data_IF_118126913128
#
_entry.id   IF_118126913128
#
_cell.length_a   1.000
_cell.length_b   1.000
_cell.length_c   1.000
_cell.angle_alpha   90.00
_cell.angle_beta   90.00
_cell.angle_gamma   90.00
#
_symmetry.space_group_name_H-M   'P 1'
#
loop_
_entity.id
_entity.type
_entity.pdbx_description
1 polymer ?
#
# COMPACT_ATOMS: atom_id res chain seq x y z
N UNK A 1 -17.84 -53.21 -18.68
CA UNK A 1 -17.51 -51.62 -17.69
C UNK A 1 -17.93 -51.17 -18.99
N UNK A 2 -18.92 -49.94 -18.58
CA UNK A 2 -19.08 -48.90 -19.52
C UNK A 2 -18.61 -47.31 -19.98
N UNK A 3 -17.44 -47.58 -20.89
CA UNK A 3 -16.64 -46.64 -20.82
C UNK A 3 -17.44 -45.14 -21.02
N UNK A 4 -18.57 -45.23 -21.78
CA UNK A 4 -18.96 -44.12 -21.32
C UNK A 4 -18.99 -43.23 -19.74
N UNK A 5 -19.44 -44.41 -18.57
CA UNK A 5 -19.92 -44.32 -17.46
C UNK A 5 -18.17 -43.78 -16.68
N UNK A 6 -17.48 -44.43 -16.92
CA UNK A 6 -15.97 -44.21 -16.56
C UNK A 6 -15.66 -42.62 -17.39
N UNK A 7 -16.04 -41.81 -18.25
CA UNK A 7 -15.03 -40.68 -18.88
C UNK A 7 -16.25 -39.44 -18.21
N UNK A 8 -17.43 -40.26 -17.84
CA UNK A 8 -18.05 -38.87 -17.35
C UNK A 8 -17.57 -38.97 -15.86
N UNK A 9 -16.85 -40.39 -15.32
CA UNK A 9 -16.40 -39.66 -13.51
C UNK A 9 -15.42 -38.75 -13.87
N UNK A 10 -14.34 -39.47 -14.71
CA UNK A 10 -12.64 -38.43 -14.74
C UNK A 10 -13.12 -37.20 -15.60
N UNK A 11 -14.13 -36.92 -15.99
CA UNK A 11 -14.44 -35.08 -15.69
C UNK A 11 -14.70 -34.53 -14.97
N UNK A 12 -15.69 -35.31 -13.88
CA UNK A 12 -15.95 -34.39 -13.07
C UNK A 12 -14.93 -34.76 -11.99
N UNK A 13 -13.52 -35.13 -12.13
CA UNK A 13 -12.49 -35.13 -10.86
C UNK A 13 -11.85 -33.83 -11.64
N UNK A 14 -11.91 -33.23 -12.17
CA UNK A 14 -10.91 -32.23 -13.09
C UNK A 14 -11.12 -31.02 -13.45
N UNK A 15 -12.35 -30.66 -12.13
CA UNK A 15 -13.29 -29.43 -12.25
C UNK A 15 -13.14 -28.94 -10.49
N UNK A 16 -12.03 -29.96 -9.80
CA UNK A 16 -11.82 -29.01 -8.04
C UNK A 16 -10.22 -27.95 -8.73
N UNK A 17 -10.88 -26.76 -8.94
CA UNK A 17 -9.95 -25.89 -9.09
C UNK A 17 -9.70 -25.47 -8.09
N UNK A 18 -8.56 -25.91 -7.24
CA UNK A 18 -7.79 -25.75 -5.95
C UNK A 18 -7.47 -23.84 -6.26
N UNK A 19 -8.39 -23.35 -5.47
CA UNK A 19 -8.87 -22.15 -4.88
C UNK A 19 -8.07 -21.57 -3.73
N UNK A 20 -6.46 -22.26 -3.76
CA UNK A 20 -5.67 -21.84 -3.15
C UNK A 20 -5.40 -20.41 -2.75
N UNK A 21 -5.87 -20.10 -1.56
CA UNK A 21 -5.95 -18.34 -0.62
C UNK A 21 -4.20 -18.43 -1.50
N UNK A 22 -4.21 -17.37 -2.02
CA UNK A 22 -3.30 -16.40 -2.10
C UNK A 22 -2.86 -16.00 -1.20
N UNK A 23 -2.30 -16.28 0.07
CA UNK A 23 -1.46 -15.71 0.93
C UNK A 23 -0.90 -14.08 0.56
N UNK A 24 -1.86 -13.31 1.56
CA UNK A 24 -1.23 -11.82 1.20
C UNK A 24 0.03 -12.22 1.67
N UNK A 25 1.20 -11.65 0.91
CA UNK A 25 2.49 -11.82 1.12
C UNK A 25 2.85 -9.90 1.53
N UNK A 26 2.64 -10.28 2.94
CA UNK A 26 3.11 -8.65 3.14
C UNK A 26 4.25 -8.27 3.22
N UNK A 27 4.94 -7.30 1.88
CA UNK A 27 6.10 -7.04 1.61
C UNK A 27 6.90 -5.79 2.46
N UNK A 28 8.11 -5.33 2.78
CA UNK A 28 8.29 -4.57 3.47
C UNK A 28 9.08 -3.70 2.49
N UNK A 29 8.40 -1.97 2.24
CA UNK A 29 9.08 -1.20 1.60
C UNK A 29 9.46 -0.08 2.40
N UNK A 30 10.70 0.34 2.05
CA UNK A 30 11.75 0.99 2.77
C UNK A 30 11.63 2.52 2.08
N UNK A 31 11.43 3.59 2.97
CA UNK A 31 10.93 4.76 2.55
C UNK A 31 12.64 5.78 2.29
N UNK A 32 13.60 4.60 2.32
CA UNK A 32 15.25 5.60 2.33
C UNK A 32 15.03 5.45 0.27
N UNK A 33 14.40 4.24 0.15
CA UNK A 33 14.33 3.79 -1.73
C UNK A 33 13.38 4.78 -2.64
N UNK A 34 12.70 5.73 -1.97
CA UNK A 34 11.55 6.37 -2.52
C UNK A 34 10.53 7.12 -1.85
N UNK A 35 9.88 7.65 -2.50
CA UNK A 35 8.30 7.65 -2.27
C UNK A 35 7.96 6.79 -2.41
N UNK A 36 6.55 6.25 -1.91
CA UNK A 36 5.77 5.00 -1.91
C UNK A 36 4.09 5.26 -2.59
N UNK A 37 3.86 4.88 -3.15
CA UNK A 37 2.27 5.04 -3.99
C UNK A 37 2.13 3.75 -3.61
N UNK A 38 0.49 3.79 -2.80
CA UNK A 38 -0.29 2.53 -2.47
C UNK A 38 -1.64 2.67 -3.71
N UNK A 39 -2.15 1.73 -4.58
CA UNK A 39 -3.25 2.21 -5.06
C UNK A 39 -4.18 0.42 -4.75
N UNK A 40 -5.49 0.77 -4.35
CA UNK A 40 -6.44 -0.25 -4.65
C UNK A 40 -7.34 0.05 -5.07
N UNK A 41 -7.80 -1.07 -6.06
CA UNK A 41 -8.99 -1.12 -6.58
C UNK A 41 -9.79 -2.01 -6.51
N UNK A 42 -10.43 -2.42 -7.37
CA UNK A 42 -11.40 -4.00 -7.40
C UNK A 42 -10.82 -4.50 -7.49
N UNK A 43 -10.14 -5.47 -8.68
CA UNK A 43 -8.97 -5.87 -8.48
C UNK A 43 -7.99 -6.05 -7.85
N UNK A 44 -7.49 -5.47 -6.75
CA UNK A 44 -6.20 -5.88 -6.05
C UNK A 44 -5.49 -4.49 -5.18
N UNK A 45 -4.30 -4.52 -4.25
CA UNK A 45 -3.70 -3.60 -4.17
C UNK A 45 -2.40 -3.67 -4.89
N UNK A 46 -1.64 -2.20 -5.21
CA UNK A 46 -0.53 -2.43 -5.55
C UNK A 46 0.44 -1.30 -4.94
N UNK A 47 1.84 -1.64 -5.02
CA UNK A 47 2.77 -0.77 -4.33
C UNK A 47 3.64 -0.45 -5.56
N UNK A 48 3.79 0.88 -5.80
CA UNK A 48 4.89 1.48 -6.64
C UNK A 48 5.77 2.01 -6.08
N UNK A 49 7.24 2.23 -5.90
CA UNK A 49 8.17 2.75 -5.74
C UNK A 49 9.49 2.86 -6.67
N UNK A 50 10.34 4.14 -6.72
CA UNK A 50 11.37 4.00 -7.30
C UNK A 50 11.11 3.39 -9.21
N UNK A 51 9.69 3.15 -10.00
CA UNK A 51 9.44 3.02 -11.17
C UNK A 51 9.04 1.45 -11.48
N UNK A 52 9.33 0.97 -9.84
CA UNK A 52 8.81 -0.79 -10.00
C UNK A 52 7.74 -0.49 -9.00
N UNK A 53 6.47 -1.41 -9.81
CA UNK A 53 5.26 -1.61 -8.88
C UNK A 53 4.76 -3.31 -9.18
N UNK A 54 4.28 -3.44 -7.78
CA UNK A 54 4.27 -4.98 -7.39
C UNK A 54 3.08 -5.15 -6.59
N UNK A 55 2.07 -6.02 -6.62
CA UNK A 55 1.07 -6.69 -5.97
C UNK A 55 1.08 -6.84 -4.61
N UNK A 56 0.39 -6.03 -3.85
CA UNK A 56 1.05 -6.21 -1.95
C UNK A 56 -0.39 -5.88 -1.40
N UNK A 57 -1.44 -6.67 -1.23
CA UNK A 57 -2.32 -6.32 0.04
C UNK A 57 -2.23 -5.55 0.85
N UNK A 58 -0.99 -5.60 1.51
CA UNK A 58 -1.08 -4.99 3.12
C UNK A 58 0.54 -4.90 3.32
N UNK A 59 1.42 -4.12 2.43
CA UNK A 59 2.26 -3.34 2.75
C UNK A 59 2.65 -2.79 4.06
N UNK A 60 3.84 -2.96 4.99
CA UNK A 60 4.11 -2.80 5.60
C UNK A 60 5.72 -1.36 5.16
N UNK A 61 5.45 -0.23 5.56
CA UNK A 61 6.18 1.20 5.12
C UNK A 61 7.12 1.22 6.57
N UNK A 62 8.01 1.30 6.68
CA UNK A 62 9.25 1.88 7.39
C UNK A 62 10.31 2.66 6.75
N UNK A 63 11.29 3.25 7.52
CA UNK A 63 12.82 3.34 7.67
C UNK A 63 13.63 2.09 7.96
N UNK A 64 14.73 1.88 7.43
CA UNK A 64 15.92 1.23 7.74
C UNK A 64 16.31 1.81 9.25
N UNK A 65 16.60 2.87 8.90
CA UNK A 65 17.07 3.86 10.35
C UNK A 65 16.09 4.54 10.43
N UNK A 66 15.38 4.24 11.58
CA UNK A 66 14.21 5.06 12.23
C UNK A 66 14.57 6.54 12.89
N UNK A 67 15.80 6.86 13.19
CA UNK A 67 16.93 7.89 13.84
C UNK A 67 16.93 8.87 12.94
N UNK A 68 16.87 8.60 11.26
CA UNK A 68 17.31 9.52 10.23
C UNK A 68 15.97 9.63 9.77
N UNK A 69 15.41 10.90 9.58
CA UNK A 69 14.35 11.29 8.93
C UNK A 69 14.65 11.27 7.41
N UNK A 70 13.67 10.86 6.62
CA UNK A 70 13.12 11.06 4.87
C UNK A 70 12.32 12.63 4.37
N UNK A 71 12.86 12.80 3.48
CA UNK A 71 11.80 13.79 2.84
C UNK A 71 10.94 12.74 1.71
N UNK A 72 10.46 11.57 1.10
CA UNK A 72 10.27 10.75 1.10
C UNK A 72 8.63 10.63 1.68
N UNK A 73 7.95 10.60 0.93
CA UNK A 73 6.53 10.65 1.39
C UNK A 73 5.66 9.31 1.01
N UNK A 74 4.30 9.30 1.71
CA UNK A 74 3.80 7.87 1.33
C UNK A 74 2.02 8.47 1.02
N UNK A 75 1.70 7.76 -0.56
CA UNK A 75 0.35 8.57 -0.88
C UNK A 75 -0.22 7.05 -1.02
N UNK A 76 -1.07 7.16 -0.64
CA UNK A 76 -2.49 5.79 -0.45
C UNK A 76 -3.52 6.43 -1.16
N UNK A 77 -3.68 5.55 -2.46
CA UNK A 77 -4.62 5.85 -3.25
C UNK A 77 -6.30 4.48 -3.33
N UNK A 78 -7.43 5.03 -3.12
CA UNK A 78 -8.28 3.75 -2.99
C UNK A 78 -9.64 4.06 -3.62
N UNK A 79 -9.94 3.80 -4.90
CA UNK A 79 -10.95 3.82 -5.55
C UNK A 79 -12.13 3.63 -4.80
N UNK A 80 -13.35 3.97 -5.54
CA UNK A 80 -14.57 3.95 -4.92
C UNK A 80 -15.57 2.60 -4.70
N UNK A 81 -15.75 1.93 -3.60
CA UNK A 81 -15.34 0.35 -3.45
C UNK A 81 -14.47 -0.18 -2.98
N UNK A 82 -13.37 0.49 -3.40
CA UNK A 82 -11.89 -0.62 -2.93
C UNK A 82 -11.82 -0.05 -1.46
N UNK A 83 -10.84 -0.84 -0.83
CA UNK A 83 -10.13 -0.51 0.32
C UNK A 83 -8.69 -0.96 0.53
N UNK A 84 -7.69 0.09 0.89
CA UNK A 84 -6.40 0.11 0.93
C UNK A 84 -5.88 0.16 2.37
N UNK A 85 -4.93 -1.38 2.34
CA UNK A 85 -4.72 -1.82 3.90
C UNK A 85 -2.98 -1.21 3.79
N UNK A 86 -3.05 -0.46 5.29
CA UNK A 86 -1.29 0.12 4.88
C UNK A 86 -0.90 -0.29 6.57
N UNK A 87 0.03 -0.60 6.81
CA UNK A 87 0.75 -0.56 7.92
C UNK A 87 2.32 0.65 7.95
N UNK A 88 2.17 1.42 9.00
CA UNK A 88 3.13 2.71 9.01
C UNK A 88 4.21 1.41 10.80
N UNK A 89 5.03 1.65 9.99
CA UNK A 89 6.31 0.64 11.36
C UNK A 89 7.80 1.34 11.12
N UNK A 90 7.97 2.24 12.03
CA UNK A 90 8.98 3.05 12.40
C UNK A 90 9.68 3.96 11.43
N UNK A 91 8.27 5.00 11.22
CA UNK A 91 8.46 5.58 9.87
C UNK A 91 8.77 6.86 10.59
N UNK A 92 9.59 7.49 9.90
CA UNK A 92 10.41 8.71 10.13
C UNK A 92 10.58 10.15 8.76
N UNK A 93 9.72 10.50 9.00
CA UNK A 93 8.92 11.41 7.37
C UNK A 93 9.11 13.08 7.75
N UNK A 94 9.94 13.52 7.44
CA UNK A 94 10.24 14.96 7.19
C UNK A 94 10.03 15.95 6.25
N UNK A 95 8.75 16.07 5.49
CA UNK A 95 8.62 16.95 4.20
C UNK A 95 8.45 18.53 4.33
N UNK A 96 9.05 19.27 5.74
CA UNK A 96 9.05 20.34 5.61
C UNK A 96 10.21 21.27 4.75
N UNK A 97 11.06 20.41 4.77
CA UNK A 97 11.87 21.37 3.79
C UNK A 97 11.89 21.05 2.12
N UNK A 98 10.54 21.03 1.74
CA UNK A 98 10.21 20.71 0.43
C UNK A 98 10.25 21.48 -1.08
N UNK A 99 10.73 21.87 -1.71
CA UNK A 99 10.48 22.30 -2.89
C UNK A 99 9.51 23.55 -3.67
N UNK A 100 9.61 24.86 -2.70
CA UNK A 100 8.60 25.47 -2.43
C UNK A 100 8.83 26.82 -2.14
N UNK A 101 7.87 27.79 -1.64
CA UNK A 101 7.86 28.76 -0.41
C UNK A 101 8.42 27.88 0.74
N UNK A 102 9.31 28.51 1.43
CA UNK A 102 9.47 28.10 3.01
C UNK A 102 7.81 27.44 3.93
N UNK A 103 7.73 26.36 4.17
CA UNK A 103 7.36 25.62 4.71
C UNK A 103 5.76 24.83 4.12
N UNK A 104 6.45 25.21 2.60
CA UNK A 104 5.21 24.12 1.18
C UNK A 104 5.58 22.57 1.15
N UNK A 105 5.96 22.19 2.15
CA UNK A 105 6.13 20.88 1.87
C UNK A 105 4.84 19.94 1.70
N UNK A 106 5.27 19.14 1.20
CA UNK A 106 3.83 17.80 0.98
C UNK A 106 3.48 16.99 2.48
N UNK A 107 2.17 16.25 2.35
CA UNK A 107 1.96 15.72 3.40
C UNK A 107 2.56 14.90 3.29
N UNK A 108 3.33 14.03 4.73
CA UNK A 108 4.07 12.72 4.91
C UNK A 108 3.50 11.34 4.40
N UNK A 109 2.16 11.80 4.88
CA UNK A 109 0.62 10.79 4.62
C UNK A 109 -0.35 11.65 3.64
N UNK A 110 -0.33 10.77 2.79
CA UNK A 110 -1.80 11.62 2.08
C UNK A 110 -2.83 10.09 1.29
N UNK A 111 -3.58 10.60 1.41
CA UNK A 111 -5.15 9.60 1.61
C UNK A 111 -5.70 10.61 0.34
N UNK A 112 -6.09 9.55 -0.93
CA UNK A 112 -6.94 10.55 -2.17
C UNK A 112 -7.72 8.96 -2.80
N UNK A 113 -8.87 9.15 -3.21
CA UNK A 113 -10.20 8.52 -4.01
C UNK A 113 -10.89 8.78 -3.19
N UNK A 114 -12.03 7.88 -3.49
CA UNK A 114 -13.07 7.43 -3.18
C UNK A 114 -13.60 6.36 -2.32
N UNK A 115 -12.66 5.50 -1.64
CA UNK A 115 -12.69 4.07 -1.38
C UNK A 115 -12.28 4.92 0.19
N UNK A 116 -11.80 3.36 0.53
CA UNK A 116 -11.38 3.26 2.31
C UNK A 116 -9.99 3.19 2.49
N UNK A 117 -9.35 3.94 3.60
CA UNK A 117 -8.49 3.31 4.06
C UNK A 117 -7.95 3.10 5.35
N UNK A 118 -7.61 1.68 5.68
CA UNK A 118 -7.35 0.93 6.41
C UNK A 118 -5.68 1.70 6.81
N UNK A 119 -5.40 2.57 7.70
CA UNK A 119 -4.01 2.79 8.18
C UNK A 119 -3.68 2.33 9.39
N UNK A 120 -2.81 1.23 9.85
CA UNK A 120 -1.88 0.98 10.69
C UNK A 120 -1.13 1.58 11.34
N UNK A 121 -1.42 1.74 12.38
CA UNK A 121 0.16 2.58 12.72
C UNK A 121 0.97 1.48 14.23
N UNK A 122 2.07 1.29 13.94
CA UNK A 122 3.29 0.30 14.74
C UNK A 122 3.76 1.09 15.20
N UNK A 123 4.71 0.49 16.28
CA UNK A 123 5.79 1.82 16.80
C UNK A 123 5.95 2.69 16.90
N UNK A 124 7.11 3.81 17.02
CA UNK A 124 7.53 4.91 17.05
C UNK A 124 7.06 5.83 15.60
N UNK A 125 6.46 6.43 15.49
CA UNK A 125 6.44 6.89 13.93
C UNK A 125 6.39 8.65 13.93
N UNK A 126 7.38 9.43 13.24
CA UNK A 126 7.17 10.75 13.22
C UNK A 126 7.05 10.96 11.88
N UNK A 127 5.71 12.00 12.18
CA UNK A 127 5.25 12.26 10.65
C UNK A 127 5.12 13.95 10.46
N UNK A 128 5.98 14.62 9.99
CA UNK A 128 6.15 16.02 9.61
C UNK A 128 6.24 16.44 8.69
N UNK A 129 5.03 17.56 8.21
CA UNK A 129 4.77 17.75 7.00
C UNK A 129 4.75 19.34 6.78
N UNK A 130 4.47 19.86 5.83
CA UNK A 130 4.42 21.51 5.63
C UNK A 130 3.62 21.85 5.90
N UNK A 131 3.61 23.16 6.53
CA UNK A 131 2.76 24.60 7.41
C UNK A 131 1.82 24.68 6.53
N UNK A 132 1.29 23.98 5.46
CA UNK A 132 -0.18 23.79 5.14
C UNK A 132 -0.48 22.41 5.01
N UNK A 133 0.08 21.82 5.27
CA UNK A 133 -0.74 20.02 5.62
C UNK A 133 -0.69 19.41 6.72
N UNK A 134 -1.24 18.68 6.85
CA UNK A 134 -1.07 17.89 8.16
C UNK A 134 -0.42 16.05 7.65
N UNK A 135 0.32 15.96 9.23
CA UNK A 135 0.84 14.44 9.15
C UNK A 135 0.70 13.48 8.37
N UNK A 136 -1.16 13.41 8.67
CA UNK A 136 -1.81 12.47 7.58
C UNK A 136 -2.65 13.39 7.05
N UNK A 137 -3.29 13.21 6.14
CA UNK A 137 -3.84 14.29 4.98
C UNK A 137 -4.78 13.52 3.70
N UNK A 138 -6.14 13.86 4.24
CA UNK A 138 -6.98 13.53 3.38
C UNK A 138 -6.91 14.41 1.81
N UNK A 139 -6.33 14.02 0.81
CA UNK A 139 -6.48 14.90 -0.28
C UNK A 139 -7.73 14.94 -1.08
N UNK A 140 -8.15 15.94 -1.60
CA UNK A 140 -9.45 16.15 -2.66
C UNK A 140 -9.42 14.90 -3.31
N UNK A 141 -10.13 13.92 -3.30
CA UNK A 141 -10.62 13.02 -4.34
C UNK A 141 -11.88 13.32 -5.11
#
# INVERSE_FOLDING_TARGET
MNIRKLLTRLVSLALIAVFLPTVAMADTWYLEDGSITVSATDSGQNVSQGGVTKEDSAPVIRNRDSSASTTNNVTIRADAGATANVTLEDTNIDTTGGAGPKGAGDAAVRTEGAGNVNLNVELDNTLQSGNTHAGVEKGNG
#
